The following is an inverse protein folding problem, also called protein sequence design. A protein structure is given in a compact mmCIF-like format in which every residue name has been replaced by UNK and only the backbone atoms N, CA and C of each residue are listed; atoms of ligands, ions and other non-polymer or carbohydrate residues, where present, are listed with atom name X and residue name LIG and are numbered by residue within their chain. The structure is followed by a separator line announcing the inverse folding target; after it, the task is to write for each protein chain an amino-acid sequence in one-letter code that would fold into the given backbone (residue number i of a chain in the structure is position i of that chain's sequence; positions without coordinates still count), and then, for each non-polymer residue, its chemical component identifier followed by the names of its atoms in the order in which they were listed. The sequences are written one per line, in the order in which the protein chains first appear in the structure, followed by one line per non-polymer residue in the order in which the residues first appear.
data_IF_072235834512
#
_entry.id   IF_072235834512
#
_cell.length_a   1.000
_cell.length_b   1.000
_cell.length_c   1.000
_cell.angle_alpha   90.00
_cell.angle_beta   90.00
_cell.angle_gamma   90.00
#
_symmetry.space_group_name_H-M   'P 1'
#
loop_
_entity.id
_entity.type
_entity.pdbx_description
1 polymer ?
#
# COMPACT_ATOMS: atom_id res chain seq x y z
N UNK A 1 40.24 -6.65 -49.73
CA UNK A 1 39.64 -6.81 -48.82
C UNK A 1 39.42 -5.26 -47.99
N UNK A 2 38.02 -5.42 -48.30
CA UNK A 2 36.79 -5.48 -47.16
C UNK A 2 37.07 -4.85 -46.10
N UNK A 3 36.53 -3.87 -45.26
CA UNK A 3 35.19 -3.94 -44.81
C UNK A 3 34.73 -2.41 -44.78
N UNK A 4 33.61 -2.22 -44.38
CA UNK A 4 32.55 -1.41 -45.21
C UNK A 4 32.51 0.06 -43.95
N UNK A 5 31.99 1.08 -44.45
CA UNK A 5 31.30 2.14 -43.85
C UNK A 5 30.01 1.81 -43.59
N UNK A 6 29.36 1.96 -42.60
CA UNK A 6 28.24 1.51 -42.35
C UNK A 6 27.68 2.87 -42.06
N UNK A 7 26.83 3.74 -42.64
CA UNK A 7 26.06 4.73 -42.01
C UNK A 7 25.04 4.74 -40.49
N UNK A 8 25.37 5.26 -39.56
CA UNK A 8 24.73 5.44 -38.36
C UNK A 8 23.50 5.67 -38.64
N UNK A 9 22.60 4.94 -38.72
CA UNK A 9 20.92 5.14 -38.45
C UNK A 9 20.83 6.00 -37.11
N UNK A 10 20.91 7.07 -37.12
CA UNK A 10 19.78 7.75 -36.15
C UNK A 10 18.54 7.28 -35.93
N UNK A 11 17.89 6.70 -34.98
CA UNK A 11 16.70 6.40 -34.76
C UNK A 11 16.48 7.44 -33.96
N UNK A 12 15.77 8.36 -34.01
CA UNK A 12 15.18 9.63 -33.34
C UNK A 12 14.04 8.87 -32.91
N UNK A 13 13.98 8.63 -31.06
CA UNK A 13 13.12 8.66 -30.56
C UNK A 13 12.52 9.65 -30.09
N UNK A 14 11.35 9.63 -30.91
CA UNK A 14 10.28 10.88 -30.40
C UNK A 14 9.90 10.87 -28.84
N UNK A 15 10.26 11.33 -28.41
CA UNK A 15 9.62 11.48 -26.82
C UNK A 15 8.17 11.09 -26.75
N UNK A 16 7.46 10.56 -26.30
CA UNK A 16 6.31 9.79 -25.55
C UNK A 16 5.32 10.87 -25.30
N UNK A 17 5.68 12.26 -24.70
CA UNK A 17 5.56 13.31 -24.67
C UNK A 17 4.90 13.94 -26.22
N UNK A 18 5.59 14.06 -27.28
CA UNK A 18 5.38 14.53 -28.47
C UNK A 18 3.81 13.53 -28.67
N UNK A 19 3.90 12.09 -28.71
CA UNK A 19 3.23 11.17 -29.18
C UNK A 19 1.55 11.81 -29.01
N UNK A 20 1.45 12.22 -27.15
CA UNK A 20 0.59 12.39 -26.61
C UNK A 20 0.24 13.99 -27.34
N UNK A 21 1.18 15.23 -27.20
CA UNK A 21 0.34 15.99 -27.96
C UNK A 21 -0.07 16.06 -29.24
N UNK A 22 0.75 14.98 -30.30
CA UNK A 22 -0.15 15.04 -31.90
C UNK A 22 -1.50 14.21 -31.45
N UNK A 23 -1.78 13.37 -30.60
CA UNK A 23 -3.14 13.00 -30.35
C UNK A 23 -4.15 14.02 -29.76
N UNK A 24 -3.82 14.54 -28.64
CA UNK A 24 -4.77 15.46 -28.30
C UNK A 24 -4.95 16.71 -28.83
N UNK A 25 -4.31 17.35 -29.86
CA UNK A 25 -4.30 18.05 -31.54
C UNK A 25 -4.94 17.37 -32.11
N UNK A 26 -4.82 15.89 -32.24
CA UNK A 26 -6.20 15.43 -33.39
C UNK A 26 -7.43 15.49 -32.67
N UNK A 27 -7.69 15.27 -31.83
CA UNK A 27 -8.87 15.06 -31.23
C UNK A 27 -9.88 16.31 -30.63
N UNK A 28 -8.85 17.51 -30.67
CA UNK A 28 -9.64 18.64 -30.70
C UNK A 28 -9.76 19.03 -32.11
N UNK A 29 -8.93 19.18 -33.65
CA UNK A 29 -8.82 19.32 -34.67
C UNK A 29 -10.11 18.58 -35.21
N UNK A 30 -10.92 17.34 -34.60
CA UNK A 30 -12.05 16.48 -35.06
C UNK A 30 -12.95 17.12 -34.32
N UNK A 31 -13.03 17.75 -32.84
CA UNK A 31 -13.98 17.90 -32.12
C UNK A 31 -14.26 19.76 -32.77
N UNK A 32 -13.17 20.54 -33.40
CA UNK A 32 -14.11 21.81 -34.14
C UNK A 32 -14.47 21.19 -34.74
N UNK A 33 -14.01 20.39 -35.81
CA UNK A 33 -14.64 20.00 -37.71
C UNK A 33 -15.99 19.60 -37.36
N UNK A 34 -16.21 18.72 -36.22
CA UNK A 34 -17.84 18.61 -35.60
C UNK A 34 -18.68 19.54 -35.46
N UNK A 35 -18.00 20.48 -34.65
CA UNK A 35 -18.79 21.77 -34.02
C UNK A 35 -19.08 22.52 -35.75
N UNK A 36 -18.20 22.89 -36.17
CA UNK A 36 -17.94 23.61 -37.49
C UNK A 36 -19.10 22.91 -38.89
N UNK A 37 -19.52 21.26 -38.83
CA UNK A 37 -20.29 20.68 -39.60
C UNK A 37 -21.53 20.78 -38.95
N UNK A 38 -21.74 21.15 -37.81
CA UNK A 38 -23.10 21.73 -36.82
C UNK A 38 -23.49 22.75 -37.40
N UNK A 39 -23.12 23.99 -37.39
CA UNK A 39 -23.16 24.95 -37.85
C UNK A 39 -23.68 25.33 -39.39
N UNK A 40 -22.87 25.00 -40.17
CA UNK A 40 -23.55 24.73 -41.71
C UNK A 40 -25.37 24.19 -41.81
N UNK A 41 -25.86 23.49 -41.10
CA UNK A 41 -26.40 21.92 -40.70
C UNK A 41 -27.98 23.23 -39.89
N UNK A 42 -27.27 23.81 -39.00
CA UNK A 42 -28.20 25.01 -38.57
C UNK A 42 -28.48 25.85 -39.10
N UNK A 43 -28.32 26.23 -39.81
CA UNK A 43 -28.76 27.57 -40.58
C UNK A 43 -30.20 26.98 -41.73
N UNK A 44 -30.51 26.02 -41.90
CA UNK A 44 -30.99 24.88 -42.98
C UNK A 44 -32.41 24.56 -42.02
N UNK A 45 -32.79 23.92 -41.01
CA UNK A 45 -33.53 23.32 -40.89
C UNK A 45 -33.82 23.42 -39.25
N UNK A 46 -34.22 24.64 -38.43
CA UNK A 46 -34.21 24.73 -37.40
C UNK A 46 -35.12 23.65 -36.61
N UNK A 47 -35.94 22.95 -37.00
CA UNK A 47 -37.06 21.87 -36.34
C UNK A 47 -36.46 20.44 -35.92
N UNK A 48 -35.49 20.03 -36.42
CA UNK A 48 -35.03 18.54 -36.42
C UNK A 48 -33.73 19.30 -35.60
N UNK A 49 -33.18 19.93 -35.07
CA UNK A 49 -31.97 20.11 -34.61
C UNK A 49 -31.37 19.70 -33.37
N UNK A 50 -32.73 19.97 -32.43
CA UNK A 50 -32.62 19.12 -31.17
C UNK A 50 -32.40 18.16 -31.31
N UNK A 51 -33.25 17.38 -32.28
CA UNK A 51 -33.12 15.48 -32.31
C UNK A 51 -31.64 15.51 -32.25
N UNK A 52 -31.28 16.06 -33.86
CA UNK A 52 -29.89 15.49 -33.92
C UNK A 52 -28.61 15.72 -32.63
N UNK A 53 -28.44 16.50 -32.36
CA UNK A 53 -27.99 17.16 -31.52
C UNK A 53 -28.23 16.23 -29.81
N UNK A 54 -29.26 15.78 -29.66
CA UNK A 54 -29.81 15.17 -28.56
C UNK A 54 -29.65 13.55 -29.04
N UNK A 55 -29.24 13.31 -29.77
CA UNK A 55 -29.15 11.84 -30.67
C UNK A 55 -27.76 11.46 -30.56
N UNK A 56 -26.84 12.49 -31.12
CA UNK A 56 -25.34 12.85 -31.41
C UNK A 56 -25.10 12.37 -29.87
N UNK A 57 -25.42 13.28 -28.70
CA UNK A 57 -24.74 13.13 -27.67
C UNK A 57 -25.03 11.70 -26.75
N UNK A 58 -26.34 10.94 -27.03
CA UNK A 58 -27.17 9.12 -27.14
C UNK A 58 -25.44 8.61 -27.15
N UNK A 59 -25.84 8.62 -28.97
CA UNK A 59 -24.73 7.82 -29.61
C UNK A 59 -23.39 7.94 -29.18
N UNK A 60 -22.72 8.98 -28.49
CA UNK A 60 -21.56 9.63 -28.11
C UNK A 60 -21.48 8.63 -26.85
N UNK A 61 -22.42 8.92 -25.80
CA UNK A 61 -22.23 7.81 -24.66
C UNK A 61 -22.50 6.69 -24.92
N UNK A 62 -23.53 5.77 -25.32
CA UNK A 62 -23.42 4.43 -25.72
C UNK A 62 -21.73 4.01 -26.44
N UNK A 63 -21.17 4.63 -27.49
CA UNK A 63 -19.75 4.34 -27.85
C UNK A 63 -18.98 4.54 -26.85
N UNK A 64 -19.24 5.34 -25.69
CA UNK A 64 -17.79 5.09 -24.90
C UNK A 64 -17.89 4.23 -23.56
N UNK A 65 -19.48 3.99 -23.60
CA UNK A 65 -19.90 2.81 -22.92
C UNK A 65 -19.45 1.09 -23.27
N UNK A 66 -19.53 0.99 -25.06
CA UNK A 66 -19.13 0.37 -25.60
C UNK A 66 -17.21 0.60 -25.61
N UNK A 67 -16.64 1.10 -25.20
CA UNK A 67 -15.43 1.44 -25.87
C UNK A 67 -14.78 0.79 -24.44
N UNK A 68 -15.25 1.47 -23.19
CA UNK A 68 -15.14 0.74 -21.87
C UNK A 68 -15.55 -0.19 -21.62
N UNK A 69 -16.41 -1.17 -22.23
CA UNK A 69 -16.60 -2.71 -21.78
C UNK A 69 -15.71 -3.23 -23.11
N UNK A 70 -15.36 -2.95 -24.06
CA UNK A 70 -14.31 -3.47 -24.84
C UNK A 70 -13.22 -3.37 -24.21
N UNK A 71 -12.56 -2.78 -23.73
CA UNK A 71 -11.71 -2.06 -23.00
C UNK A 71 -11.16 -3.01 -21.75
N UNK A 72 -12.27 -3.25 -20.90
CA UNK A 72 -12.58 -3.78 -19.79
C UNK A 72 -12.54 -4.91 -19.88
N UNK A 73 -13.08 -5.75 -20.97
CA UNK A 73 -12.83 -7.22 -21.55
C UNK A 73 -11.35 -7.60 -22.16
N UNK A 74 -10.87 -6.58 -22.33
CA UNK A 74 -9.30 -6.52 -23.30
C UNK A 74 -8.69 -6.89 -21.60
N UNK A 75 -8.56 -6.17 -20.57
CA UNK A 75 -7.87 -6.01 -19.51
C UNK A 75 -8.06 -7.40 -18.92
N UNK A 76 -9.27 -7.66 -19.39
CA UNK A 76 -9.05 -9.04 -18.82
C UNK A 76 -9.28 -10.33 -19.58
N UNK A 77 -9.47 -10.36 -20.87
CA UNK A 77 -8.63 -11.08 -21.79
C UNK A 77 -7.41 -11.58 -21.68
N UNK A 78 -6.09 -10.62 -21.41
CA UNK A 78 -5.32 -10.81 -21.64
C UNK A 78 -4.09 -11.18 -19.91
N UNK A 79 -5.43 -12.48 -19.62
CA UNK A 79 -4.91 -13.29 -18.32
C UNK A 79 -5.68 -14.89 -18.70
N UNK A 80 -5.12 -15.43 -19.56
CA UNK A 80 -5.26 -16.84 -20.21
C UNK A 80 -5.28 -17.37 -18.56
N UNK A 81 -5.60 -18.49 -18.95
CA UNK A 81 -6.30 -19.14 -17.84
C UNK A 81 -5.78 -20.21 -16.82
N UNK A 82 -5.63 -20.50 -15.42
CA UNK A 82 -6.06 -21.42 -14.44
C UNK A 82 -6.45 -21.46 -13.58
N UNK A 83 -6.90 -22.37 -13.11
CA UNK A 83 -7.56 -22.29 -11.23
C UNK A 83 -8.78 -21.38 -11.10
N UNK A 84 -10.19 -22.20 -11.21
CA UNK A 84 -11.09 -22.24 -10.62
C UNK A 84 -11.21 -22.30 -9.40
N UNK A 85 -10.95 -20.81 -8.66
CA UNK A 85 -11.44 -21.24 -7.50
C UNK A 85 -13.45 -20.72 -7.67
N UNK A 86 -14.21 -21.36 -6.64
CA UNK A 86 -15.14 -21.26 -6.65
C UNK A 86 -16.17 -19.99 -5.67
N UNK A 87 -16.67 -18.95 -6.60
CA UNK A 87 -17.19 -17.94 -6.34
C UNK A 87 -18.48 -18.27 -5.26
N UNK A 88 -18.03 -18.13 -3.86
CA UNK A 88 -18.84 -18.25 -3.10
C UNK A 88 -18.45 -17.26 -1.51
N UNK A 89 -16.87 -16.84 -1.44
CA UNK A 89 -16.45 -15.92 -0.43
C UNK A 89 -16.35 -14.60 -1.07
N UNK A 90 -17.08 -13.70 -2.02
CA UNK A 90 -16.55 -12.36 -2.77
C UNK A 90 -17.88 -11.65 -2.11
N UNK A 91 -18.36 -11.82 -0.63
CA UNK A 91 -18.91 -10.46 -0.13
C UNK A 91 -18.81 -10.25 1.43
N UNK A 92 -17.11 -9.98 1.24
CA UNK A 92 -17.13 -9.46 2.80
C UNK A 92 -16.09 -8.38 2.27
N UNK A 93 -16.51 -7.20 2.09
CA UNK A 93 -16.00 -5.98 2.25
C UNK A 93 -15.66 -5.24 3.16
N UNK A 94 -14.35 -5.41 3.38
CA UNK A 94 -14.13 -4.62 4.84
C UNK A 94 -12.48 -4.59 5.27
N UNK A 95 -11.79 -5.42 4.02
CA UNK A 95 -10.39 -5.64 4.45
C UNK A 95 -9.17 -3.89 4.31
N UNK A 96 -8.42 -3.45 5.20
CA UNK A 96 -8.04 -1.98 4.80
C UNK A 96 -6.87 -1.96 3.92
N UNK A 97 -6.18 -1.06 3.54
CA UNK A 97 -5.86 -1.07 2.46
C UNK A 97 -4.73 -1.21 2.63
N UNK A 98 -4.07 -1.38 4.06
CA UNK A 98 -3.00 -2.66 4.59
C UNK A 98 -2.91 -3.57 4.21
N UNK A 99 -4.34 -4.59 4.18
CA UNK A 99 -4.39 -6.09 3.72
C UNK A 99 -4.08 -5.99 2.48
N UNK A 100 -4.40 -5.18 1.57
CA UNK A 100 -4.31 -5.37 0.30
C UNK A 100 -2.55 -5.11 -0.48
N UNK A 101 -1.88 -4.24 0.57
CA UNK A 101 -0.51 -4.15 0.23
C UNK A 101 0.10 -5.41 0.30
N UNK A 102 -0.21 -6.16 1.43
CA UNK A 102 0.52 -7.09 1.52
C UNK A 102 0.17 -8.15 1.07
N UNK A 103 -1.06 -8.24 0.93
CA UNK A 103 -1.64 -9.62 -0.01
C UNK A 103 -0.64 -9.75 -1.79
N UNK A 104 0.11 -8.21 -2.09
CA UNK A 104 1.09 -8.36 -3.51
C UNK A 104 2.48 -8.56 -2.88
N UNK A 105 2.29 -8.44 -1.64
CA UNK A 105 3.78 -8.71 -1.69
C UNK A 105 4.38 -10.62 -0.96
N UNK A 106 2.98 -11.78 -0.83
CA UNK A 106 3.30 -12.98 -0.53
C UNK A 106 3.22 -13.62 -1.80
N UNK A 107 3.55 -13.12 -3.29
CA UNK A 107 3.51 -13.81 -4.58
C UNK A 107 4.70 -14.66 -5.04
N UNK A 108 5.82 -13.76 -4.20
CA UNK A 108 7.41 -14.28 -4.38
C UNK A 108 7.77 -15.37 -3.81
N UNK A 109 7.73 -16.33 -3.80
CA UNK A 109 8.91 -17.53 -3.62
C UNK A 109 9.07 -18.13 -2.45
N UNK A 110 9.05 -18.76 -1.41
CA UNK A 110 9.07 -19.74 -0.23
C UNK A 110 9.59 -20.87 -0.71
N UNK A 111 10.65 -21.28 -1.09
CA UNK A 111 11.67 -22.41 -1.64
C UNK A 111 12.73 -22.24 -0.96
N UNK A 112 12.64 -22.57 0.43
CA UNK A 112 14.38 -23.51 0.99
C UNK A 112 14.14 -23.98 2.26
N UNK A 113 14.30 -25.26 2.58
CA UNK A 113 14.33 -25.97 3.87
C UNK A 113 16.05 -25.20 4.52
N UNK A 114 15.70 -24.54 5.55
CA UNK A 114 16.47 -24.90 7.35
C UNK A 114 15.89 -23.36 7.89
N UNK A 115 15.12 -24.02 9.29
CA UNK A 115 16.01 -24.05 10.63
C UNK A 115 14.75 -24.47 11.23
N UNK A 116 14.76 -25.14 12.18
CA UNK A 116 13.80 -25.89 13.43
C UNK A 116 14.41 -24.68 14.05
N UNK A 117 13.78 -23.69 15.08
CA UNK A 117 13.66 -23.34 16.04
C UNK A 117 14.48 -22.14 16.25
N UNK A 118 14.70 -21.34 15.32
CA UNK A 118 15.19 -19.71 15.44
C UNK A 118 14.27 -18.66 17.05
N UNK A 119 14.82 -18.48 17.29
CA UNK A 119 14.59 -17.53 18.10
C UNK A 119 14.83 -15.77 17.65
N UNK A 120 14.22 -15.14 17.87
CA UNK A 120 14.28 -13.68 18.06
C UNK A 120 13.84 -13.14 18.87
N UNK A 121 15.15 -12.32 19.58
CA UNK A 121 14.64 -11.57 20.82
C UNK A 121 14.08 -10.19 20.40
N UNK A 122 12.93 -9.76 21.18
CA UNK A 122 12.06 -8.56 21.29
C UNK A 122 12.35 -7.42 22.06
N UNK A 123 12.57 -5.88 21.75
CA UNK A 123 12.79 -5.03 22.78
C UNK A 123 11.77 -4.09 22.44
N UNK A 124 10.97 -3.39 23.60
CA UNK A 124 10.65 -2.42 23.76
C UNK A 124 10.16 -1.54 22.33
N UNK A 125 8.84 -0.99 21.78
CA UNK A 125 9.11 -0.28 21.18
C UNK A 125 8.64 1.36 21.41
N UNK A 126 8.67 1.84 22.92
CA UNK A 126 9.22 2.97 23.30
C UNK A 126 8.89 2.52 25.25
N UNK A 127 9.74 3.91 26.00
CA UNK A 127 9.37 3.40 27.67
C UNK A 127 8.22 3.23 27.84
N UNK A 128 7.28 3.01 28.30
CA UNK A 128 5.62 2.54 28.14
C UNK A 128 5.58 1.82 28.72
N UNK A 129 4.17 1.12 28.93
CA UNK A 129 3.14 -0.02 29.53
C UNK A 129 2.80 -0.95 28.23
N UNK A 130 3.70 -2.25 28.96
CA UNK A 130 3.55 -3.48 27.91
C UNK A 130 2.12 -3.82 27.78
N UNK A 131 1.42 -4.36 26.53
CA UNK A 131 0.03 -4.69 26.71
C UNK A 131 0.05 -6.02 25.63
N UNK A 132 -0.24 -7.21 25.88
CA UNK A 132 -0.86 -8.15 25.30
C UNK A 132 -2.01 -7.61 23.87
N UNK A 133 -1.64 -8.01 23.04
CA UNK A 133 -2.79 -7.39 21.95
C UNK A 133 -4.09 -7.64 21.77
N UNK A 134 -4.18 -8.62 22.48
CA UNK A 134 -5.60 -8.88 23.03
C UNK A 134 -6.11 -7.75 24.05
N UNK A 135 -5.25 -6.76 25.12
CA UNK A 135 -5.68 -5.94 25.71
C UNK A 135 -5.94 -4.23 24.74
N UNK A 136 -5.85 -4.77 23.42
CA UNK A 136 -5.50 -3.57 22.65
C UNK A 136 -7.21 -3.29 22.33
N UNK A 137 -7.76 -2.10 22.55
CA UNK A 137 -9.10 -1.09 22.50
C UNK A 137 -9.68 -1.26 20.75
N UNK A 138 -9.33 -2.21 20.31
CA UNK A 138 -9.77 -2.22 18.59
C UNK A 138 -9.83 -3.68 18.09
N UNK A 139 -10.70 -4.13 17.44
CA UNK A 139 -11.07 -5.67 17.41
C UNK A 139 -10.19 -6.12 15.81
N UNK A 140 -9.85 -5.08 15.23
CA UNK A 140 -8.79 -5.83 14.03
C UNK A 140 -7.73 -6.30 15.20
N UNK A 141 -6.88 -5.99 15.72
CA UNK A 141 -5.96 -5.84 16.31
C UNK A 141 -6.33 -7.21 17.70
N UNK A 142 -7.01 -7.05 18.79
CA UNK A 142 -7.37 -7.46 19.49
C UNK A 142 -7.17 -9.17 19.29
N UNK A 143 -7.89 -9.40 18.32
CA UNK A 143 -8.70 -10.57 17.69
C UNK A 143 -7.60 -11.16 16.72
N UNK A 144 -6.66 -10.78 16.62
CA UNK A 144 -5.16 -10.75 15.95
C UNK A 144 -5.40 -11.34 14.09
N UNK A 145 -6.19 -10.34 13.94
CA UNK A 145 -6.74 -10.94 12.13
C UNK A 145 -5.64 -10.34 11.16
N UNK A 146 -4.73 -9.63 11.31
CA UNK A 146 -3.57 -9.39 11.02
C UNK A 146 -2.35 -10.37 11.41
N UNK A 147 -2.16 -10.56 12.34
CA UNK A 147 -0.80 -11.83 12.99
C UNK A 147 -0.95 -11.36 14.61
N UNK A 148 0.11 -11.93 15.03
CA UNK A 148 0.19 -11.69 16.50
C UNK A 148 1.20 -10.56 16.94
N UNK A 149 1.15 -10.61 17.76
CA UNK A 149 2.20 -8.91 18.25
C UNK A 149 2.08 -8.63 19.89
N UNK A 150 1.74 -7.10 20.42
CA UNK A 150 1.83 -7.06 21.46
C UNK A 150 1.68 -5.35 21.01
N UNK A 151 1.73 -4.55 22.28
CA UNK A 151 1.36 -3.04 22.45
C UNK A 151 2.01 -2.49 23.04
N UNK A 152 2.52 -1.10 23.02
CA UNK A 152 3.12 -0.25 24.19
C UNK A 152 2.39 1.23 24.13
N UNK A 153 1.46 1.67 25.56
CA UNK A 153 1.40 3.15 25.30
C UNK A 153 2.58 3.60 26.08
N UNK A 154 2.90 4.23 25.13
CA UNK A 154 4.48 5.14 25.34
C UNK A 154 4.08 6.40 26.38
N UNK A 155 4.96 6.42 26.86
CA UNK A 155 5.29 7.89 27.79
C UNK A 155 5.93 9.03 27.32
N UNK A 156 6.80 8.24 26.17
CA UNK A 156 7.64 9.42 25.71
C UNK A 156 6.88 9.19 24.24
N UNK A 157 7.45 10.62 23.19
CA UNK A 157 7.08 10.53 22.05
C UNK A 157 8.20 9.92 21.23
N UNK A 158 9.17 8.66 21.49
CA UNK A 158 10.16 8.16 20.70
C UNK A 158 9.89 6.59 20.72
N UNK A 159 9.64 6.62 18.76
CA UNK A 159 9.36 4.76 18.88
C UNK A 159 10.66 4.33 18.12
N UNK A 160 11.12 3.50 18.52
CA UNK A 160 12.49 2.45 17.90
C UNK A 160 12.09 0.94 17.97
N UNK A 161 12.99 0.92 16.82
CA UNK A 161 13.07 -0.79 16.87
C UNK A 161 13.09 -1.82 17.54
N UNK A 162 12.12 -2.79 17.39
CA UNK A 162 11.90 -3.80 18.61
C UNK A 162 12.60 -4.98 18.30
N UNK A 163 12.94 -4.92 17.05
CA UNK A 163 13.90 -6.07 16.40
C UNK A 163 15.21 -5.55 15.30
N UNK A 164 16.44 -6.61 15.00
CA UNK A 164 17.10 -6.36 13.92
C UNK A 164 16.39 -6.37 12.89
N UNK A 165 16.64 -5.11 11.90
CA UNK A 165 16.18 -5.84 10.28
C UNK A 165 16.82 -4.73 9.29
N UNK A 166 15.61 -4.80 8.23
CA UNK A 166 15.50 -3.65 6.91
C UNK A 166 14.12 -3.01 6.86
N UNK A 167 14.15 -1.51 6.96
CA UNK A 167 13.21 -0.61 6.47
C UNK A 167 12.04 -1.82 4.80
N UNK A 168 11.67 -2.33 5.31
CA UNK A 168 10.88 -2.41 3.41
C UNK A 168 9.69 -2.15 3.56
N UNK A 169 9.21 -1.10 4.33
CA UNK A 169 7.88 -0.31 4.11
C UNK A 169 7.49 1.38 4.69
N UNK A 170 7.33 2.15 3.89
CA UNK A 170 7.64 3.44 5.00
C UNK A 170 6.07 3.79 4.50
N UNK A 171 4.63 4.13 5.46
CA UNK A 171 4.16 5.14 4.98
C UNK A 171 3.56 6.47 4.57
N UNK A 172 2.96 6.78 3.80
CA UNK A 172 2.78 8.26 3.26
C UNK A 172 2.74 9.28 4.26
N UNK A 173 1.47 8.72 4.92
CA UNK A 173 0.98 9.40 6.47
C UNK A 173 2.05 8.88 7.61
N UNK A 174 3.05 8.11 7.83
CA UNK A 174 4.10 8.03 8.39
C UNK A 174 3.64 7.09 9.95
N UNK A 175 2.15 7.22 9.63
CA UNK A 175 1.59 6.43 11.12
C UNK A 175 1.93 4.91 11.04
N UNK A 176 3.26 4.33 10.52
CA UNK A 176 3.13 2.51 10.05
C UNK A 176 4.41 2.86 9.61
N UNK A 177 5.04 1.57 9.89
CA UNK A 177 6.69 1.01 9.48
C UNK A 177 6.51 -0.54 9.24
N UNK A 178 7.13 -0.77 7.80
CA UNK A 178 7.49 -2.46 7.76
C UNK A 178 8.90 -2.67 7.80
N UNK A 179 8.84 -3.54 8.88
CA UNK A 179 10.66 -3.61 9.14
C UNK A 179 10.72 -5.71 8.46
N UNK A 180 11.63 -6.02 7.82
CA UNK A 180 11.60 -7.31 7.33
C UNK A 180 13.41 -7.49 8.19
N UNK A 181 12.74 -9.20 8.95
CA UNK A 181 14.41 -9.05 9.22
C UNK A 181 15.00 -10.69 8.45
N UNK A 182 16.35 -10.79 8.79
CA UNK A 182 17.21 -12.14 8.49
C UNK A 182 16.27 -13.11 7.76
N UNK A 183 15.66 -13.35 8.82
CA UNK A 183 14.54 -14.56 8.55
C UNK A 183 13.38 -14.27 7.66
N UNK A 184 13.21 -13.26 7.27
CA UNK A 184 12.11 -13.07 6.03
C UNK A 184 10.99 -12.93 6.61
N UNK A 185 10.91 -12.59 7.66
CA UNK A 185 9.83 -12.32 8.63
C UNK A 185 9.58 -10.61 8.90
N UNK A 186 8.03 -10.39 8.96
CA UNK A 186 8.01 -8.89 8.18
C UNK A 186 7.11 -8.61 8.91
N UNK A 187 7.51 -7.60 10.07
CA UNK A 187 6.76 -6.87 11.19
C UNK A 187 6.33 -5.52 10.93
N UNK A 188 4.98 -5.32 11.22
CA UNK A 188 4.69 -4.43 11.44
C UNK A 188 4.59 -3.24 12.72
N UNK A 189 5.45 -2.09 12.05
CA UNK A 189 4.94 -1.51 13.54
C UNK A 189 3.73 -0.05 13.03
N UNK A 190 2.92 -0.29 13.85
CA UNK A 190 1.66 0.78 13.64
C UNK A 190 1.41 1.45 14.80
N UNK A 191 1.23 3.05 14.56
CA UNK A 191 1.26 4.19 15.82
C UNK A 191 0.04 4.82 16.30
N UNK A 192 -0.51 3.92 17.19
CA UNK A 192 -1.65 4.37 17.33
C UNK A 192 -2.90 3.68 16.65
N UNK A 193 -4.45 4.36 16.39
CA UNK A 193 -5.58 3.46 16.19
C UNK A 193 -6.40 4.74 15.14
N UNK A 194 -6.61 4.18 14.09
CA UNK A 194 -7.40 5.06 12.76
C UNK A 194 -6.20 6.40 12.99
N UNK A 195 -4.93 6.64 13.23
CA UNK A 195 -4.07 7.84 12.73
C UNK A 195 -3.60 8.00 11.35
N UNK A 196 -3.72 6.91 10.41
CA UNK A 196 -3.99 7.61 9.21
C UNK A 196 -4.79 9.10 8.76
N UNK A 197 -5.76 9.03 9.42
CA UNK A 197 -6.40 10.53 9.37
C UNK A 197 -6.07 11.48 9.42
N UNK A 198 -4.61 11.49 10.46
CA UNK A 198 -3.98 12.23 10.73
C UNK A 198 -3.18 12.77 9.65
N UNK A 199 -2.86 12.24 8.03
CA UNK A 199 -2.40 12.93 7.16
C UNK A 199 -0.91 13.65 7.50
N UNK A 200 -0.19 12.52 8.68
CA UNK A 200 1.58 13.01 8.34
C UNK A 200 1.48 13.78 9.79
N UNK A 201 0.57 14.39 10.00
CA UNK A 201 0.69 15.07 11.27
C UNK A 201 1.15 14.81 12.61
N UNK A 202 1.72 15.38 13.32
CA UNK A 202 1.97 15.16 14.58
C UNK A 202 3.31 13.63 14.47
N UNK A 203 3.81 13.11 13.10
CA UNK A 203 4.41 11.96 12.99
C UNK A 203 6.03 12.57 12.02
N UNK A 204 7.47 11.92 12.58
CA UNK A 204 8.40 12.85 12.33
C UNK A 204 9.08 11.57 11.99
N UNK A 205 9.31 10.83 11.02
CA UNK A 205 10.26 9.38 10.76
C UNK A 205 12.03 9.59 10.84
N UNK A 206 12.72 9.34 11.41
CA UNK A 206 14.23 9.57 11.07
C UNK A 206 15.02 8.55 10.08
N UNK A 207 14.24 7.66 9.88
CA UNK A 207 14.42 6.20 8.91
C UNK A 207 14.04 6.61 7.71
N UNK A 208 14.69 5.74 6.78
CA UNK A 208 14.65 5.85 5.08
C UNK A 208 14.44 4.55 4.71
N UNK A 209 13.22 4.14 3.23
CA UNK A 209 13.33 3.01 3.00
C UNK A 209 14.82 2.22 2.92
N UNK A 210 14.53 0.96 2.57
CA UNK A 210 15.81 -0.02 2.27
C UNK A 210 16.66 0.21 3.29
N UNK A 211 17.09 1.20 4.45
CA UNK A 211 17.59 1.09 5.80
C UNK A 211 17.91 0.21 6.65
N UNK A 212 18.94 -0.34 6.73
CA UNK A 212 19.10 -1.61 7.77
C UNK A 212 19.12 -0.64 9.44
N UNK A 213 18.31 -1.06 10.05
CA UNK A 213 18.39 -0.86 11.84
C UNK A 213 18.57 -1.90 12.60
N UNK A 214 18.86 -1.31 14.02
CA UNK A 214 18.89 -2.13 14.89
C UNK A 214 17.75 -2.37 15.84
N UNK A 215 17.87 -3.44 16.63
CA UNK A 215 17.22 -3.52 17.89
C UNK A 215 17.72 -2.22 18.37
N UNK A 216 16.60 -1.21 19.11
CA UNK A 216 16.82 0.02 19.77
C UNK A 216 17.32 1.48 18.97
N UNK A 217 17.29 0.90 17.67
CA UNK A 217 17.60 2.06 17.13
C UNK A 217 15.94 2.92 16.71
N UNK A 218 16.83 4.36 16.75
CA UNK A 218 15.19 5.13 16.59
C UNK A 218 14.31 5.34 15.48
N UNK A 219 13.01 4.73 15.24
CA UNK A 219 12.55 4.78 13.89
C UNK A 219 11.42 6.27 13.50
N UNK A 220 10.94 6.71 14.25
CA UNK A 220 9.76 7.62 14.16
C UNK A 220 9.66 8.71 15.66
N UNK A 221 9.59 9.92 15.90
CA UNK A 221 9.38 10.33 16.90
C UNK A 221 7.90 11.29 16.54
N UNK A 222 6.77 11.00 17.80
CA UNK A 222 5.42 11.59 17.81
C UNK A 222 5.18 12.22 18.58
N UNK A 223 4.15 13.38 18.07
CA UNK A 223 3.66 14.61 19.05
C UNK A 223 2.38 13.77 19.75
N UNK A 224 2.50 12.97 20.66
CA UNK A 224 1.33 12.10 22.00
C UNK A 224 0.80 13.48 21.90
N UNK A 225 0.48 14.99 22.22
CA UNK A 225 -0.33 15.85 22.83
C UNK A 225 -1.11 15.83 21.25
N UNK A 226 -0.66 15.89 20.26
CA UNK A 226 -1.49 16.11 18.82
C UNK A 226 -2.57 15.14 18.76
N UNK A 227 -1.70 13.67 18.97
CA UNK A 227 -2.69 13.00 18.64
C UNK A 227 -3.35 12.45 19.70
N UNK A 228 -3.89 12.74 20.81
CA UNK A 228 -4.08 12.63 22.60
C UNK A 228 -5.30 13.59 21.87
N UNK A 229 -5.07 15.46 21.42
CA UNK A 229 -6.04 16.25 21.14
C UNK A 229 -6.82 15.93 19.74
N UNK A 230 -6.68 14.83 18.77
CA UNK A 230 -7.22 14.64 18.12
C UNK A 230 -8.04 13.42 18.27
N UNK A 231 -8.15 13.25 19.48
CA UNK A 231 -8.82 12.21 20.07
C UNK A 231 -9.05 10.33 19.39
N UNK A 232 -7.23 10.46 18.79
CA UNK A 232 -6.95 8.99 18.77
C UNK A 232 -6.07 8.46 19.66
N UNK A 233 -5.95 6.97 19.68
CA UNK A 233 -5.25 6.22 21.11
C UNK A 233 -3.49 6.50 20.62
N UNK A 234 -2.76 6.67 21.47
CA UNK A 234 -1.27 6.53 21.18
C UNK A 234 -0.60 4.87 20.80
N UNK A 235 -1.44 4.07 21.29
CA UNK A 235 -0.52 2.38 21.05
C UNK A 235 0.06 2.23 20.43
N UNK A 236 1.59 1.98 20.75
CA UNK A 236 2.15 1.50 19.58
C UNK A 236 2.22 0.04 19.15
N UNK A 237 1.84 -0.79 18.38
CA UNK A 237 1.55 -1.51 18.44
C UNK A 237 2.55 -2.29 17.05
N UNK A 238 3.26 -3.67 17.73
CA UNK A 238 3.90 -4.31 16.86
C UNK A 238 2.92 -5.78 16.58
N UNK A 239 3.26 -5.96 14.83
CA UNK A 239 2.62 -6.98 14.45
C UNK A 239 3.27 -7.84 13.50
N UNK A 240 3.43 -9.51 13.91
CA UNK A 240 3.70 -10.54 12.81
C UNK A 240 3.31 -10.56 11.88
N UNK A 241 3.83 -10.27 10.55
CA UNK A 241 3.10 -10.42 9.38
C UNK A 241 3.22 -11.92 8.95
N UNK A 242 2.34 -12.70 9.04
CA UNK A 242 2.59 -14.29 8.43
C UNK A 242 3.22 -15.26 9.31
N UNK A 243 1.45 -15.53 9.76
CA UNK A 243 1.19 -16.38 11.32
C UNK A 243 1.89 -17.81 10.75
N UNK A 244 1.70 -18.04 9.70
CA UNK A 244 2.10 -19.13 9.46
C UNK A 244 4.05 -19.93 9.61
N UNK A 245 4.65 -18.72 9.61
CA UNK A 245 6.17 -18.62 9.78
C UNK A 245 6.51 -19.00 11.39
N UNK A 246 5.32 -18.27 12.05
CA UNK A 246 5.38 -18.44 13.83
C UNK A 246 5.31 -19.83 14.10
N UNK A 247 5.82 -20.04 15.07
CA UNK A 247 5.21 -21.44 16.86
C UNK A 247 4.47 -20.59 17.84
N UNK A 248 5.60 -19.46 18.23
CA UNK A 248 4.58 -18.32 19.50
C UNK A 248 5.32 -17.42 19.34
N UNK A 249 5.16 -16.50 20.47
CA UNK A 249 5.26 -14.77 20.52
C UNK A 249 5.15 -15.38 22.18
N UNK A 250 6.25 -15.01 22.94
CA UNK A 250 5.92 -15.05 24.42
C UNK A 250 6.93 -13.98 25.04
N UNK A 251 5.81 -13.28 25.77
CA UNK A 251 5.96 -11.81 26.28
C UNK A 251 6.35 -11.53 27.76
N UNK A 252 7.18 -11.11 28.48
CA UNK A 252 7.01 -11.17 29.91
C UNK A 252 5.77 -10.18 30.60
N UNK A 253 5.85 -10.45 32.13
CA UNK A 253 4.66 -10.07 32.30
C UNK A 253 4.47 -8.76 33.28
N UNK A 254 5.69 -8.54 33.12
CA UNK A 254 5.81 -6.96 33.20
C UNK A 254 5.39 -6.04 32.45
N UNK A 255 4.37 -5.05 32.95
CA UNK A 255 3.39 -4.46 32.10
C UNK A 255 4.41 -2.86 32.42
N UNK A 256 5.43 -2.66 32.75
CA UNK A 256 6.49 -1.34 32.49
C UNK A 256 7.47 -1.74 32.04
N UNK A 257 8.33 -0.91 30.89
CA UNK A 257 9.40 -1.33 30.15
C UNK A 257 10.14 0.23 30.07
N UNK A 258 11.29 -0.26 29.94
CA UNK A 258 12.73 0.49 29.63
C UNK A 258 12.78 0.62 28.12
N UNK A 259 13.82 1.46 27.94
CA UNK A 259 14.57 0.91 26.59
C UNK A 259 15.77 -0.45 26.78
N UNK A 260 15.80 -1.27 25.54
CA UNK A 260 16.76 -2.22 25.85
C UNK A 260 16.51 -3.03 26.64
N UNK A 261 15.32 -3.54 27.03
CA UNK A 261 15.56 -4.52 27.80
C UNK A 261 14.91 -5.61 27.36
N UNK A 262 14.97 -6.44 27.52
CA UNK A 262 14.36 -7.67 26.75
C UNK A 262 12.63 -8.40 27.10
N UNK A 263 11.78 -8.22 26.19
CA UNK A 263 10.51 -7.94 26.39
C UNK A 263 9.70 -9.38 25.81
N UNK A 264 10.11 -9.97 25.22
CA UNK A 264 9.65 -11.10 24.72
C UNK A 264 11.12 -11.63 23.63
N UNK A 265 10.41 -13.02 23.27
CA UNK A 265 10.76 -13.40 22.00
C UNK A 265 9.91 -13.75 20.88
N UNK A 266 9.89 -13.59 20.08
CA UNK A 266 9.73 -15.06 18.56
C UNK A 266 10.30 -16.24 18.27
N UNK A 267 9.19 -17.04 17.95
CA UNK A 267 9.86 -18.73 18.26
C UNK A 267 9.37 -18.40 16.77
N UNK A 268 10.35 -19.00 16.05
CA UNK A 268 9.85 -19.76 14.08
C UNK A 268 9.95 -21.40 14.06
N UNK A 269 8.84 -21.67 12.96
CA UNK A 269 8.62 -23.20 13.42
C UNK A 269 9.34 -24.05 12.43
#
# INVERSE_FOLDING_TARGET
MKDKRFPQTRTATISHVKQLKYSIVFLLSSYLLSLQLSWEVIEKNHKNLFSFVFLGTILSILFCLIFYHINKKRTFNSLEPSISINIVGLFETNKSPISLMFKSITRKELNDNKTKNTTIPLYPLAKGKLKYIEEVDDSVYSNKTLGDGFAVTPFEGNVYSPVDGKIVSLFPTKHAIGIQDENKIEYLIHIGIDTIDLNGHGFHNTVKLNQNVKAGDLLTEIDLNYILTKKKTTDILFITLLPNLIESLDLIDDKKVGLNELIGKIILK
#
